data_IF_474012501571
#
_entry.id   IF_474012501571
#
_cell.length_a   1.000
_cell.length_b   1.000
_cell.length_c   1.000
_cell.angle_alpha   90.00
_cell.angle_beta   90.00
_cell.angle_gamma   90.00
#
_symmetry.space_group_name_H-M   'P 1'
#
loop_
_entity.id
_entity.type
_entity.pdbx_description
1 polymer ?
#
# COMPACT_ATOMS: atom_id res chain seq x y z
N UNK A 1 17.90 7.81 -5.18
CA UNK A 1 18.18 6.87 -4.20
C UNK A 1 18.80 5.98 -5.12
N UNK A 2 19.86 4.94 -4.74
CA UNK A 2 20.23 3.88 -6.05
C UNK A 2 19.55 2.62 -5.62
N UNK A 3 19.41 1.68 -6.52
CA UNK A 3 18.54 0.52 -6.20
C UNK A 3 18.71 -0.48 -5.57
N UNK A 4 18.34 -0.62 -4.51
CA UNK A 4 19.06 -1.95 -4.04
C UNK A 4 20.72 -1.98 -3.01
N UNK A 5 21.03 -0.53 -3.12
CA UNK A 5 21.74 -0.23 -2.27
C UNK A 5 21.77 -0.33 -1.05
N UNK A 6 23.08 -1.10 -0.31
CA UNK A 6 22.50 -1.38 0.89
C UNK A 6 23.74 -0.38 1.47
N UNK A 7 24.48 0.60 1.09
CA UNK A 7 25.70 0.98 1.81
C UNK A 7 24.73 1.88 2.89
N UNK A 8 23.57 2.15 2.85
CA UNK A 8 22.99 3.21 3.11
C UNK A 8 21.50 2.87 4.58
N UNK A 9 21.77 1.47 4.52
CA UNK A 9 20.88 0.82 5.40
C UNK A 9 21.31 1.31 6.84
N UNK A 10 19.83 1.89 7.23
CA UNK A 10 19.77 2.30 8.25
C UNK A 10 19.18 1.48 9.50
N UNK A 11 19.53 1.65 10.85
CA UNK A 11 19.33 0.66 12.16
C UNK A 11 17.71 0.69 12.11
N UNK A 12 17.32 1.65 11.76
CA UNK A 12 15.57 1.94 12.05
C UNK A 12 14.70 0.40 11.37
N UNK A 13 15.56 0.34 10.21
CA UNK A 13 14.91 -1.12 9.61
C UNK A 13 14.61 -2.07 10.61
N UNK A 14 15.01 -2.26 11.95
CA UNK A 14 15.27 -3.33 12.63
C UNK A 14 13.76 -3.19 13.52
N UNK A 15 13.55 -2.41 13.83
CA UNK A 15 12.56 -1.80 15.00
C UNK A 15 11.18 -1.81 14.17
N UNK A 16 11.17 -1.45 12.80
CA UNK A 16 10.38 -1.53 12.14
C UNK A 16 9.79 -2.67 11.49
N UNK A 17 11.02 -3.83 11.35
CA UNK A 17 10.64 -5.33 10.87
C UNK A 17 10.05 -5.96 12.89
N UNK A 18 10.50 -5.24 13.52
CA UNK A 18 9.77 -5.82 14.57
C UNK A 18 8.71 -5.33 14.90
N UNK A 19 8.27 -4.16 14.76
CA UNK A 19 6.64 -4.03 14.92
C UNK A 19 6.01 -5.11 13.45
N UNK A 20 6.16 -4.98 12.57
CA UNK A 20 5.62 -6.15 11.90
C UNK A 20 5.38 -7.44 12.55
N UNK A 21 6.72 -7.67 12.67
CA UNK A 21 6.88 -9.37 13.41
C UNK A 21 5.57 -9.65 14.21
N UNK A 22 5.43 -8.45 15.18
CA UNK A 22 4.74 -8.67 16.27
C UNK A 22 3.37 -8.61 16.08
N UNK A 23 2.69 -7.34 15.15
CA UNK A 23 1.32 -7.42 14.76
C UNK A 23 1.14 -8.45 14.21
N UNK A 24 2.00 -9.26 13.43
CA UNK A 24 1.35 -10.57 12.69
C UNK A 24 1.24 -11.59 13.69
N UNK A 25 2.23 -11.61 14.32
CA UNK A 25 1.96 -12.51 16.14
C UNK A 25 1.33 -12.83 16.48
N UNK A 26 1.30 -11.18 16.86
CA UNK A 26 -0.10 -10.88 18.16
C UNK A 26 -1.45 -11.19 17.54
N UNK A 27 -1.67 -11.22 16.46
CA UNK A 27 -3.38 -11.41 15.80
C UNK A 27 -2.96 -13.15 15.59
N UNK A 28 -1.95 -13.76 14.78
CA UNK A 28 -2.10 -15.31 14.81
C UNK A 28 -1.90 -15.57 16.49
N UNK A 29 -1.92 -15.30 17.59
CA UNK A 29 -1.86 -15.94 18.53
C UNK A 29 -3.33 -15.80 19.70
N UNK A 30 -3.94 -14.34 19.05
CA UNK A 30 -5.79 -14.31 18.99
C UNK A 30 -6.32 -15.15 18.08
N UNK A 31 -5.80 -15.88 17.27
CA UNK A 31 -6.72 -16.70 16.48
C UNK A 31 -6.85 -16.12 15.31
N UNK A 32 -6.51 -14.47 15.24
CA UNK A 32 -7.09 -14.11 14.29
C UNK A 32 -6.76 -14.36 12.85
N UNK A 33 -6.67 -15.38 11.75
CA UNK A 33 -6.22 -16.31 10.73
C UNK A 33 -6.85 -15.31 9.63
N UNK A 34 -7.99 -14.41 9.97
CA UNK A 34 -8.48 -13.89 8.66
C UNK A 34 -7.73 -13.03 8.44
N UNK A 35 -7.60 -11.94 9.64
CA UNK A 35 -6.88 -10.38 9.45
C UNK A 35 -5.63 -10.80 8.65
N UNK A 36 -4.66 -11.92 9.10
CA UNK A 36 -3.64 -12.20 8.83
C UNK A 36 -3.10 -12.62 7.44
N UNK A 37 -4.31 -13.70 6.95
CA UNK A 37 -4.54 -13.45 5.67
C UNK A 37 -4.50 -12.15 4.58
N UNK A 38 -5.85 -11.61 4.94
CA UNK A 38 -6.00 -10.45 4.43
C UNK A 38 -4.76 -9.22 4.87
N UNK A 39 -3.79 -9.34 5.69
CA UNK A 39 -3.04 -8.65 5.78
C UNK A 39 -1.79 -8.52 4.81
N UNK A 40 -1.76 -9.91 4.63
CA UNK A 40 -0.87 -10.49 3.30
C UNK A 40 -1.05 -10.48 1.95
N UNK A 41 -2.81 -10.50 2.19
CA UNK A 41 -2.80 -10.22 0.50
C UNK A 41 -2.69 -9.01 0.27
N UNK A 42 -2.99 -7.74 1.34
CA UNK A 42 -3.05 -6.35 1.20
C UNK A 42 -1.43 -6.18 0.73
N UNK A 43 -0.52 -6.92 1.31
CA UNK A 43 0.62 -6.55 1.00
C UNK A 43 1.33 -6.87 -0.07
N UNK A 44 0.90 -8.27 -0.52
CA UNK A 44 0.69 -8.85 -1.78
C UNK A 44 0.58 -7.86 -3.09
N UNK A 45 -1.00 -7.29 -2.79
CA UNK A 45 -0.85 -6.27 -3.74
C UNK A 45 -0.15 -5.09 -4.02
N UNK A 46 0.52 -4.65 -2.74
CA UNK A 46 1.76 -3.56 -3.20
C UNK A 46 2.75 -4.11 -4.03
N UNK A 47 3.24 -5.47 -4.01
CA UNK A 47 4.39 -6.15 -4.52
C UNK A 47 3.88 -6.37 -6.34
N UNK A 48 2.57 -6.31 -6.23
CA UNK A 48 2.04 -6.85 -7.49
C UNK A 48 1.88 -4.90 -8.23
N UNK A 49 1.63 -4.01 -7.84
CA UNK A 49 1.88 -2.75 -7.68
C UNK A 49 3.14 -2.25 -8.63
N UNK A 50 3.95 -2.81 -7.73
CA UNK A 50 5.42 -2.42 -7.62
C UNK A 50 6.01 -3.02 -9.53
N UNK A 51 5.77 -3.63 -9.19
CA UNK A 51 5.80 -4.78 -10.52
C UNK A 51 5.51 -4.31 -11.89
N UNK A 52 4.36 -4.22 -11.92
CA UNK A 52 3.57 -3.58 -12.77
C UNK A 52 3.85 -2.37 -13.12
N UNK A 53 4.41 -1.73 -11.97
CA UNK A 53 4.98 -0.08 -12.48
C UNK A 53 6.02 -0.15 -12.86
N UNK A 54 6.76 -0.82 -12.69
CA UNK A 54 8.66 -1.64 -13.25
C UNK A 54 8.40 -1.50 -14.79
N UNK A 55 6.84 -2.59 -14.82
CA UNK A 55 6.98 -2.96 -16.30
C UNK A 55 6.34 -1.74 -17.60
N UNK A 56 5.22 -0.97 -16.77
CA UNK A 56 5.20 0.65 -17.06
C UNK A 56 6.45 0.86 -17.86
N UNK A 57 7.52 1.28 -17.10
CA UNK A 57 9.07 1.85 -16.76
C UNK A 57 9.29 1.15 -18.19
N UNK A 58 9.47 -0.28 -18.28
CA UNK A 58 10.46 -0.84 -19.00
C UNK A 58 9.62 -0.94 -20.46
N UNK A 59 8.06 -0.80 -20.70
CA UNK A 59 7.47 -1.14 -22.01
C UNK A 59 7.40 0.20 -22.20
N UNK A 60 7.41 1.43 -21.81
CA UNK A 60 7.23 2.51 -22.48
C UNK A 60 8.45 3.29 -22.45
N UNK A 61 9.83 2.97 -21.90
CA UNK A 61 10.67 3.92 -22.39
C UNK A 61 10.63 5.37 -22.02
N UNK A 62 9.86 5.79 -20.96
CA UNK A 62 9.32 6.85 -20.17
C UNK A 62 9.81 7.44 -18.90
N UNK A 63 9.19 7.04 -18.07
CA UNK A 63 9.23 6.35 -16.54
C UNK A 63 7.88 5.74 -15.99
N UNK A 64 8.14 5.49 -14.40
CA UNK A 64 7.57 4.87 -13.84
C UNK A 64 6.04 5.35 -13.68
N UNK A 65 5.55 5.23 -13.34
CA UNK A 65 3.85 5.56 -12.96
C UNK A 65 3.90 6.69 -11.25
N UNK A 66 4.92 5.96 -10.90
CA UNK A 66 5.47 6.53 -9.57
C UNK A 66 6.71 6.20 -9.47
N UNK A 67 7.19 6.83 -8.29
CA UNK A 67 8.82 6.72 -8.08
C UNK A 67 9.46 7.69 -6.84
N UNK A 68 9.74 7.01 -6.07
CA UNK A 68 10.50 7.35 -4.85
C UNK A 68 11.62 8.57 -4.65
N UNK A 69 11.19 9.63 -4.46
CA UNK A 69 12.47 10.67 -5.38
C UNK A 69 13.40 11.03 -3.29
N UNK A 70 12.93 11.23 -2.38
CA UNK A 70 13.52 10.98 -0.68
C UNK A 70 14.48 9.92 -0.86
N UNK A 71 15.19 10.02 0.38
CA UNK A 71 16.08 9.62 0.63
C UNK A 71 15.32 8.31 1.55
N UNK A 72 16.33 7.19 1.58
CA UNK A 72 15.84 6.10 2.27
C UNK A 72 16.39 5.25 2.57
N UNK A 73 16.39 4.53 3.22
CA UNK A 73 17.20 3.47 3.76
C UNK A 73 17.83 2.03 2.94
N UNK A 74 16.72 1.63 2.39
CA UNK A 74 16.47 0.42 0.84
C UNK A 74 15.65 1.09 0.09
N UNK A 75 15.91 1.21 -1.35
CA UNK A 75 15.24 1.15 -2.36
C UNK A 75 14.64 0.17 -2.90
N UNK A 76 13.70 -0.87 -3.18
CA UNK A 76 13.63 -1.84 -3.67
C UNK A 76 13.27 -2.21 -4.75
N UNK A 77 12.32 -1.34 -5.08
CA UNK A 77 11.59 -1.21 -6.77
C UNK A 77 11.86 0.24 -6.55
N UNK A 78 11.21 0.31 -8.05
CA UNK A 78 11.30 2.12 -8.24
C UNK A 78 10.38 2.76 -7.19
N UNK A 79 9.00 1.94 -6.94
CA UNK A 79 8.41 3.43 -5.85
C UNK A 79 8.35 2.28 -4.75
N UNK A 80 8.95 1.60 -4.74
CA UNK A 80 8.75 0.76 -3.41
C UNK A 80 10.67 0.86 -2.12
N UNK A 81 9.92 1.18 -1.30
CA UNK A 81 11.54 0.97 -0.26
C UNK A 81 10.88 0.64 1.19
N UNK A 82 11.76 0.28 1.81
CA UNK A 82 12.22 -1.04 3.14
C UNK A 82 11.14 -0.21 3.59
N UNK A 83 10.54 0.88 3.74
CA UNK A 83 10.01 1.55 5.10
C UNK A 83 8.39 1.62 4.32
N UNK A 84 7.92 2.18 3.21
CA UNK A 84 6.93 1.81 2.63
C UNK A 84 6.25 0.19 2.79
N UNK A 85 6.96 -0.68 2.36
CA UNK A 85 7.04 -1.97 1.90
C UNK A 85 6.28 -2.29 3.72
N UNK A 86 7.07 -1.85 5.18
CA UNK A 86 6.46 -2.35 6.11
C UNK A 86 5.50 -1.74 6.38
N UNK A 87 4.90 -0.37 6.24
CA UNK A 87 4.02 0.05 6.18
C UNK A 87 2.73 -0.71 5.70
N UNK A 88 2.54 -1.04 4.40
CA UNK A 88 1.70 -1.89 3.82
C UNK A 88 1.75 -2.99 4.20
N UNK A 89 2.66 -4.09 4.80
CA UNK A 89 2.68 -5.13 5.41
C UNK A 89 1.61 -5.01 6.71
N UNK A 90 1.34 -3.84 7.32
CA UNK A 90 0.63 -3.65 8.71
C UNK A 90 -0.97 -3.25 8.29
N UNK A 91 -0.63 -2.10 7.07
CA UNK A 91 -1.90 -1.50 6.84
C UNK A 91 -3.40 -2.63 6.87
N UNK A 92 -3.05 -3.44 5.90
CA UNK A 92 -4.11 -4.75 5.70
C UNK A 92 -4.80 -5.27 6.97
N UNK A 93 -3.86 -5.87 7.87
CA UNK A 93 -4.59 -5.96 9.47
C UNK A 93 -4.95 -4.79 10.07
N UNK A 94 -5.08 -3.45 9.77
CA UNK A 94 -5.29 -2.18 10.28
C UNK A 94 -6.43 -2.11 9.93
N UNK A 95 -6.73 -1.95 8.75
CA UNK A 95 -7.72 -1.96 7.98
C UNK A 95 -9.12 -2.87 8.05
N UNK A 96 -8.69 -4.08 8.49
CA UNK A 96 -9.93 -5.08 8.95
C UNK A 96 -10.19 -4.98 10.21
N UNK A 97 -8.97 -4.08 11.14
CA UNK A 97 -10.23 -3.80 12.17
C UNK A 97 -11.35 -3.07 12.74
N UNK A 98 -11.42 -2.17 11.33
CA UNK A 98 -12.76 -1.05 11.79
C UNK A 98 -13.83 -1.84 10.64
N UNK A 99 -13.52 -2.91 10.16
CA UNK A 99 -14.59 -3.67 9.77
C UNK A 99 -15.94 -4.18 10.40
N UNK A 100 -17.18 -4.05 10.42
CA UNK A 100 -18.61 -4.92 10.89
C UNK A 100 -18.52 -6.18 10.99
N UNK A 101 -18.63 -6.88 11.68
CA UNK A 101 -18.48 -7.99 12.04
C UNK A 101 -19.97 -8.84 10.82
N UNK A 102 -20.99 -8.35 11.05
CA UNK A 102 -21.77 -8.58 9.83
C UNK A 102 -21.37 -8.29 8.56
N UNK A 103 -20.54 -9.28 8.23
CA UNK A 103 -20.17 -9.27 6.53
C UNK A 103 -21.05 -8.63 5.09
N UNK A 104 -22.63 -9.08 5.85
CA UNK A 104 -23.99 -9.17 4.77
C UNK A 104 -24.20 -7.79 4.87
N UNK A 105 -24.14 -6.71 5.74
CA UNK A 105 -24.66 -5.78 6.16
C UNK A 105 -24.76 -4.53 5.21
N UNK A 106 -25.45 -4.06 4.25
CA UNK A 106 -25.58 -2.70 3.29
C UNK A 106 -26.02 -1.89 4.21
N UNK A 107 -24.95 -0.72 3.38
CA UNK A 107 -25.57 1.26 3.63
C UNK A 107 -26.09 1.17 2.24
N UNK A 108 -27.09 1.71 2.23
CA UNK A 108 -27.48 2.78 1.25
C UNK A 108 -27.17 1.31 -0.02
N UNK A 109 -27.89 0.27 0.17
CA UNK A 109 -27.80 -0.86 -0.68
C UNK A 109 -26.72 -1.94 -0.81
N UNK A 110 -25.59 -0.72 -0.49
CA UNK A 110 -24.19 -1.29 -0.76
C UNK A 110 -23.62 -1.74 0.20
N UNK A 111 -22.61 -3.12 -0.12
CA UNK A 111 -22.13 -4.41 0.91
C UNK A 111 -21.41 -2.43 1.73
N UNK A 112 -21.05 -3.17 2.62
CA UNK A 112 -20.09 -1.91 4.18
C UNK A 112 -18.33 -2.22 3.61
N UNK A 113 -18.33 -3.44 3.06
CA UNK A 113 -17.01 -3.73 2.94
C UNK A 113 -16.32 -2.68 1.58
N UNK A 114 -17.11 -2.39 0.47
CA UNK A 114 -17.23 -1.39 -0.85
C UNK A 114 -17.01 0.26 0.02
N UNK A 115 -17.97 0.10 1.17
CA UNK A 115 -17.54 1.46 1.41
C UNK A 115 -16.22 2.11 2.22
N UNK A 116 -15.88 1.07 3.02
CA UNK A 116 -14.60 0.94 3.67
C UNK A 116 -13.63 0.74 2.24
N UNK A 117 -13.93 0.09 1.54
CA UNK A 117 -12.56 0.32 0.34
C UNK A 117 -12.36 1.72 -0.30
N UNK A 118 -13.72 2.21 -0.41
CA UNK A 118 -13.55 3.42 -1.03
C UNK A 118 -12.97 4.61 -0.01
N UNK A 119 -13.53 4.67 0.90
CA UNK A 119 -13.29 5.43 1.88
C UNK A 119 -11.71 5.64 2.21
N UNK A 120 -11.27 4.22 2.51
CA UNK A 120 -9.82 4.15 2.82
C UNK A 120 -9.04 4.24 1.86
N UNK A 121 -9.09 3.97 0.42
CA UNK A 121 -8.82 4.07 -1.08
C UNK A 121 -8.54 5.55 -1.21
N UNK A 122 -9.44 6.56 -0.80
CA UNK A 122 -9.72 8.44 -0.61
C UNK A 122 -8.61 8.56 0.36
N UNK A 123 -8.40 8.30 1.43
CA UNK A 123 -7.37 8.87 2.44
C UNK A 123 -6.34 8.20 2.05
N UNK A 124 -6.00 6.96 1.56
CA UNK A 124 -4.81 6.57 0.82
C UNK A 124 -4.23 7.66 -0.09
N UNK A 125 -5.37 8.06 -0.99
CA UNK A 125 -5.11 9.10 -1.99
C UNK A 125 -4.50 10.36 -1.47
N UNK A 126 -5.09 10.88 -0.14
CA UNK A 126 -5.30 11.99 0.18
C UNK A 126 -3.43 11.97 0.71
N UNK A 127 -2.96 10.99 1.01
CA UNK A 127 -1.94 10.94 2.06
C UNK A 127 -0.50 10.90 0.51
N UNK A 128 -0.90 10.09 -0.08
CA UNK A 128 0.13 10.28 -1.63
C UNK A 128 0.03 11.37 -1.81
N UNK A 129 -1.23 12.28 -2.24
CA UNK A 129 -0.68 13.51 -2.67
C UNK A 129 -0.11 14.27 -1.80
N UNK A 130 0.04 13.89 -0.66
CA UNK A 130 0.68 14.92 0.62
C UNK A 130 2.11 14.70 0.51
N UNK A 131 2.49 13.34 0.45
CA UNK A 131 4.19 12.82 0.05
C UNK A 131 4.43 13.21 -0.99
N UNK A 132 3.65 13.34 -2.13
CA UNK A 132 3.97 13.73 -3.32
C UNK A 132 4.29 15.67 -3.33
N UNK A 133 3.67 16.16 -2.48
CA UNK A 133 3.68 17.58 -2.11
C UNK A 133 4.93 18.15 -1.33
N UNK A 134 5.08 17.57 -0.30
CA UNK A 134 6.55 17.13 0.13
C UNK A 134 8.02 16.12 -0.44
N UNK A 135 7.37 16.38 -1.52
CA UNK A 135 9.03 15.68 -2.60
C UNK A 135 9.44 14.47 -2.47
N UNK A 136 8.59 13.01 -1.34
CA UNK A 136 8.94 12.08 -1.38
C UNK A 136 8.27 11.23 -2.15
N UNK A 137 7.62 11.42 -3.30
CA UNK A 137 6.97 10.86 -4.02
C UNK A 137 6.89 11.89 -5.38
N UNK A 138 7.41 11.00 -6.82
CA UNK A 138 6.90 11.57 -8.14
C UNK A 138 6.21 10.81 -9.01
N UNK A 139 5.70 11.56 -9.90
CA UNK A 139 4.58 11.32 -10.81
C UNK A 139 5.31 11.78 -12.27
N UNK A 140 5.13 11.15 -12.84
CA UNK A 140 5.46 11.67 -14.27
C UNK A 140 4.39 11.61 -15.71
N UNK A 141 3.16 11.19 -15.23
CA UNK A 141 2.51 10.38 -15.87
C UNK A 141 0.79 10.82 -15.98
N UNK A 142 0.26 11.81 -16.98
CA UNK A 142 -0.85 12.95 -16.73
C UNK A 142 -2.16 12.25 -15.86
N UNK A 143 -2.46 11.33 -16.27
CA UNK A 143 -3.44 10.03 -15.75
C UNK A 143 -2.96 9.79 -14.36
N UNK A 144 -1.85 10.20 -13.80
CA UNK A 144 -1.85 9.68 -12.50
C UNK A 144 -0.63 10.67 -11.78
N UNK A 145 -1.53 11.49 -10.86
CA UNK A 145 -1.45 12.55 -10.19
C UNK A 145 -2.21 13.73 -9.77
N UNK A 146 -2.15 14.83 -9.19
CA UNK A 146 -2.52 15.81 -8.91
C UNK A 146 -4.43 16.08 -9.96
N UNK A 147 -3.86 16.47 -10.88
CA UNK A 147 -4.80 16.47 -11.99
C UNK A 147 -5.91 15.30 -11.97
N UNK A 148 -5.29 14.12 -12.00
CA UNK A 148 -5.97 12.57 -12.02
C UNK A 148 -5.87 12.00 -10.84
N UNK A 149 -6.34 12.13 -10.07
CA UNK A 149 -6.24 11.47 -8.78
C UNK A 149 -7.73 10.19 -8.66
N UNK A 150 -8.27 9.88 -9.58
CA UNK A 150 -9.13 9.04 -10.21
C UNK A 150 -7.88 7.89 -10.45
N UNK A 151 -6.90 7.94 -11.17
CA UNK A 151 -6.03 6.38 -11.44
C UNK A 151 -5.40 6.35 -9.84
N UNK A 152 -5.10 6.99 -9.60
CA UNK A 152 -4.83 6.64 -8.06
C UNK A 152 -5.60 6.14 -7.31
N UNK A 153 -6.93 6.66 -7.18
CA UNK A 153 -7.75 5.80 -6.49
C UNK A 153 -8.17 4.51 -7.00
N UNK A 154 -8.51 4.42 -8.50
CA UNK A 154 -9.68 3.03 -8.90
C UNK A 154 -8.05 2.07 -9.50
N UNK A 155 -7.20 2.69 -9.71
CA UNK A 155 -6.03 1.59 -10.25
C UNK A 155 -4.90 1.06 -9.30
N UNK A 156 -4.71 2.13 -8.48
CA UNK A 156 -3.72 2.07 -7.02
C UNK A 156 -4.60 1.29 -6.15
N UNK A 157 -5.19 2.12 -4.79
CA UNK A 157 -5.40 1.78 -3.76
C UNK A 157 -6.96 1.02 -3.73
N UNK A 158 -7.87 1.48 -4.48
CA UNK A 158 -9.41 0.75 -4.23
C UNK A 158 -8.90 -0.47 -4.67
N UNK A 159 -7.86 -1.53 -5.74
CA UNK A 159 -7.69 -2.67 -5.82
C UNK A 159 -7.39 -3.36 -4.24
N UNK A 160 -6.31 -2.87 -4.02
CA UNK A 160 -5.87 -3.15 -2.50
C UNK A 160 -6.90 -3.56 -1.48
N UNK A 161 -7.55 -2.18 -0.99
CA UNK A 161 -8.90 -2.64 -0.28
C UNK A 161 -9.85 -3.85 -0.23
N UNK A 162 -10.03 -3.87 -2.12
CA UNK A 162 -10.91 -4.74 -2.50
C UNK A 162 -10.63 -6.16 -2.49
N UNK A 163 -9.35 -6.33 -2.39
CA UNK A 163 -9.10 -7.97 -1.75
C UNK A 163 -8.57 -8.29 -0.87
N UNK A 164 -7.61 -7.01 -0.05
CA UNK A 164 -8.03 -7.50 1.19
C UNK A 164 -8.78 -7.77 1.53
N UNK A 165 -10.53 -7.28 1.59
CA UNK A 165 -11.42 -7.23 2.29
C UNK A 165 -12.26 -8.43 1.55
N UNK A 166 -12.19 -8.91 0.67
CA UNK A 166 -12.20 -10.67 -0.24
C UNK A 166 -11.85 -11.67 0.70
N UNK A 167 -10.19 -11.04 1.15
CA UNK A 167 -9.74 -12.27 1.77
C UNK A 167 -9.92 -12.72 3.26
N UNK A 168 -10.08 -11.44 3.72
CA UNK A 168 -11.07 -11.28 5.82
C UNK A 168 -12.07 -12.15 5.22
#
# INVERSE_FOLDING_TARGET
>A
AVLRDTSHVSWMVIPMLLVVLYVYFMELDRGNTGRVLAGLAFWGMDWFNEIWNGLVFHFSGHAPVWGIAGDTSLLLLMGLNIEITFMFAITGIMATMGLPKDKKLKWLGVNNRWWFAAVFSALSVCVEMMLNAAGMLVWDWPWWGRSAPWGIFFLGYLPFYAVCYWVY
#
